data_IF_937210763347
#
_entry.id   IF_937210763347
#
_cell.length_a   1.000
_cell.length_b   1.000
_cell.length_c   1.000
_cell.angle_alpha   90.00
_cell.angle_beta   90.00
_cell.angle_gamma   90.00
#
_symmetry.space_group_name_H-M   'P 1'
#
loop_
_entity.id
_entity.type
_entity.pdbx_description
1 polymer ?
#
# COMPACT_ATOMS: atom_id res chain seq x y z
N UNK A 1 -4.22 6.57 12.93
CA UNK A 1 -3.56 5.94 12.10
C UNK A 1 -2.95 4.73 12.48
N UNK A 2 -2.91 3.71 11.04
CA UNK A 2 -2.49 2.13 11.39
C UNK A 2 -1.37 2.02 10.57
N UNK A 3 -0.13 1.51 10.88
CA UNK A 3 1.44 1.67 10.00
C UNK A 3 1.82 0.03 9.60
N UNK A 4 2.09 -0.16 8.81
CA UNK A 4 2.31 -1.83 8.44
C UNK A 4 3.75 -1.31 7.64
N UNK A 5 4.55 -2.18 8.34
CA UNK A 5 6.31 -1.98 8.11
C UNK A 5 6.97 -3.38 8.55
N UNK A 6 6.31 -4.03 7.52
CA UNK A 6 6.83 -5.71 7.47
C UNK A 6 7.04 -6.22 5.72
N UNK A 7 7.78 -5.42 4.88
CA UNK A 7 7.66 -6.04 3.41
C UNK A 7 9.30 -5.57 3.42
N UNK A 8 10.18 -5.16 3.60
CA UNK A 8 11.34 -4.37 3.13
C UNK A 8 12.30 -5.76 3.13
N UNK A 9 11.70 -7.18 4.14
CA UNK A 9 12.59 -8.06 4.07
C UNK A 9 12.18 -8.98 3.13
N UNK A 10 13.05 -10.40 2.77
CA UNK A 10 13.47 -11.27 1.90
C UNK A 10 11.93 -11.84 1.52
N UNK A 11 11.44 -12.41 3.19
CA UNK A 11 10.18 -12.93 3.43
C UNK A 11 9.29 -11.81 3.26
N UNK A 12 8.05 -12.02 1.94
CA UNK A 12 7.27 -10.62 2.36
C UNK A 12 5.68 -11.63 3.14
N UNK A 13 5.42 -11.35 4.55
CA UNK A 13 3.97 -11.98 4.39
C UNK A 13 3.21 -11.84 3.88
N UNK A 14 2.62 -12.73 2.96
CA UNK A 14 1.61 -12.11 1.98
C UNK A 14 0.26 -11.69 2.90
N UNK A 15 0.12 -12.42 3.75
CA UNK A 15 -1.24 -12.47 4.83
C UNK A 15 -1.48 -11.45 5.52
N UNK A 16 -0.48 -10.12 5.34
CA UNK A 16 -0.90 -9.00 5.64
C UNK A 16 -0.88 -8.16 5.26
N UNK A 17 -1.45 -8.49 3.97
CA UNK A 17 -2.00 -7.66 2.75
C UNK A 17 -3.39 -8.23 2.01
N UNK A 18 -3.69 -9.44 2.16
CA UNK A 18 -4.88 -9.94 2.15
C UNK A 18 -6.19 -8.69 2.38
N UNK A 19 -7.09 -9.46 1.34
CA UNK A 19 -8.37 -8.60 1.82
C UNK A 19 -9.03 -8.93 3.22
N UNK A 20 -8.48 -9.84 3.90
CA UNK A 20 -9.31 -9.89 5.51
C UNK A 20 -8.64 -9.34 6.06
N UNK A 21 -6.66 -9.24 6.14
CA UNK A 21 -5.95 -8.46 6.75
C UNK A 21 -6.80 -7.25 6.43
N UNK A 22 -6.81 -6.06 4.95
CA UNK A 22 -7.43 -5.29 5.01
C UNK A 22 -8.37 -4.47 5.75
N UNK A 23 -9.98 -5.72 5.83
CA UNK A 23 -11.06 -5.54 6.67
C UNK A 23 -10.65 -5.82 8.28
N UNK A 24 -10.00 -6.77 8.33
CA UNK A 24 -9.17 -6.16 10.06
C UNK A 24 -8.59 -5.01 10.26
N UNK A 25 -7.78 -4.63 9.41
CA UNK A 25 -7.37 -3.33 9.73
C UNK A 25 -8.24 -1.95 9.92
N UNK A 26 -9.17 -2.14 8.65
CA UNK A 26 -10.32 -0.75 8.16
C UNK A 26 -11.52 -1.07 9.67
N UNK A 27 -11.74 -2.35 10.36
CA UNK A 27 -12.40 -2.55 11.54
C UNK A 27 -11.90 -1.83 12.92
N UNK A 28 -10.94 -1.91 12.72
CA UNK A 28 -9.76 -1.09 13.98
C UNK A 28 -9.27 0.57 13.58
N UNK A 29 -9.76 0.92 12.33
CA UNK A 29 -9.46 2.42 11.83
C UNK A 29 -10.89 3.31 12.54
N UNK A 30 -10.44 4.55 12.86
CA UNK A 30 -11.09 5.71 12.94
C UNK A 30 -11.48 6.19 11.66
N UNK A 31 -13.06 6.57 11.51
CA UNK A 31 -13.43 6.76 9.95
C UNK A 31 -12.80 7.78 9.39
N UNK A 32 -11.88 8.31 9.95
CA UNK A 32 -11.28 9.55 9.44
C UNK A 32 -9.65 9.21 9.36
N UNK A 33 -9.64 8.02 9.69
CA UNK A 33 -8.39 7.34 10.07
C UNK A 33 -7.31 6.86 8.50
N UNK A 34 -6.33 6.33 8.54
CA UNK A 34 -5.03 6.24 7.28
C UNK A 34 -4.42 5.07 8.21
N UNK A 35 -4.34 3.86 6.79
CA UNK A 35 -3.37 2.72 6.57
C UNK A 35 -2.55 3.05 5.87
N UNK A 36 -1.02 3.19 6.57
CA UNK A 36 0.24 2.79 5.47
C UNK A 36 1.26 1.86 5.64
N UNK A 37 1.12 1.83 4.44
CA UNK A 37 1.79 0.20 4.08
C UNK A 37 3.47 0.36 3.26
N UNK A 38 4.45 0.19 4.10
CA UNK A 38 5.91 0.93 3.68
C UNK A 38 6.22 -0.80 2.45
N UNK A 39 6.24 -0.06 1.44
CA UNK A 39 6.26 -1.16 0.21
C UNK A 39 7.78 -0.81 -0.79
N UNK A 40 8.33 -0.36 0.31
CA UNK A 40 10.50 -0.58 -0.22
C UNK A 40 10.65 -2.22 -0.28
N UNK A 41 10.19 -2.96 -1.33
CA UNK A 41 10.59 -4.29 -1.35
C UNK A 41 11.62 -4.38 -2.66
N UNK A 42 12.71 -5.35 -2.78
CA UNK A 42 13.84 -5.08 -3.21
C UNK A 42 13.53 -6.07 -4.81
N UNK A 43 12.26 -7.03 -4.43
CA UNK A 43 12.06 -8.43 -5.53
C UNK A 43 10.66 -8.01 -6.35
N UNK A 44 9.45 -7.20 -5.29
CA UNK A 44 8.09 -7.27 -5.42
C UNK A 44 7.69 -5.69 -5.63
N UNK A 45 6.99 -5.65 -6.14
CA UNK A 45 6.06 -4.82 -6.49
C UNK A 45 4.26 -4.73 -5.66
N UNK A 46 4.25 -4.40 -4.56
CA UNK A 46 3.06 -4.83 -3.95
C UNK A 46 2.16 -3.56 -4.21
N UNK A 47 2.31 -2.52 -5.22
CA UNK A 47 1.09 -1.35 -5.36
C UNK A 47 -0.01 -1.85 -5.69
N UNK A 48 -0.07 -2.87 -6.75
CA UNK A 48 -0.82 -3.68 -7.56
C UNK A 48 -1.71 -4.40 -6.46
N UNK A 49 -1.04 -5.25 -5.73
CA UNK A 49 -2.18 -6.01 -4.46
C UNK A 49 -3.09 -4.81 -4.05
N UNK A 50 -2.06 -3.90 -3.02
CA UNK A 50 -2.62 -2.34 -2.67
C UNK A 50 -3.57 -2.02 -3.48
N UNK A 51 -3.48 -1.68 -4.36
CA UNK A 51 -4.43 -1.11 -5.52
C UNK A 51 -5.47 -2.42 -5.75
N UNK A 52 -5.45 -3.04 -5.64
CA UNK A 52 -6.35 -4.41 -5.52
C UNK A 52 -7.69 -4.50 -4.61
N UNK A 53 -6.77 -4.52 -3.54
CA UNK A 53 -7.59 -4.05 -1.71
C UNK A 53 -8.12 -2.76 -1.83
N UNK A 54 -7.95 -1.92 -2.18
CA UNK A 54 -8.42 -0.48 -2.47
C UNK A 54 -9.72 -0.41 -3.34
N UNK A 55 -9.51 -0.61 -4.14
CA UNK A 55 -10.91 -0.93 -5.05
C UNK A 55 -11.70 -2.24 -4.57
N UNK A 56 -11.37 -2.85 -4.01
CA UNK A 56 -12.76 -4.06 -3.86
C UNK A 56 -13.18 -3.44 -2.14
N UNK A 57 -12.56 -2.57 -1.55
CA UNK A 57 -13.00 -1.94 -0.36
C UNK A 57 -13.55 -0.59 -0.56
N UNK A 58 -13.43 0.23 -1.54
CA UNK A 58 -13.94 1.60 -2.30
C UNK A 58 -13.41 2.42 -1.26
N UNK A 59 -11.75 2.22 -1.24
CA UNK A 59 -11.05 3.04 -0.69
C UNK A 59 -10.40 4.28 -1.63
N UNK A 60 -9.62 5.25 -0.79
CA UNK A 60 -8.63 6.24 -2.07
C UNK A 60 -7.82 5.75 -1.83
N UNK A 61 -6.38 5.71 -2.55
CA UNK A 61 -4.91 5.26 -2.67
C UNK A 61 -4.18 6.40 -3.03
N UNK A 62 -3.28 6.66 -2.28
CA UNK A 62 -1.83 8.01 -2.71
C UNK A 62 -0.35 6.96 -2.18
N UNK A 63 0.18 6.99 -2.98
CA UNK A 63 1.85 6.44 -3.18
C UNK A 63 2.01 7.98 -2.88
N UNK A 64 3.42 7.73 -1.90
CA UNK A 64 4.77 8.24 -1.55
C UNK A 64 5.66 7.49 -1.73
N UNK A 65 6.54 8.28 -2.69
CA UNK A 65 7.67 7.73 -3.43
C UNK A 65 8.59 8.79 -3.12
N UNK A 66 9.63 8.66 -2.13
CA UNK A 66 10.87 9.70 -2.16
C UNK A 66 12.32 8.58 -2.09
N UNK A 67 12.72 9.35 -3.08
CA UNK A 67 14.23 8.91 -3.46
C UNK A 67 15.22 9.75 -2.47
N UNK A 68 16.28 9.38 -2.47
CA UNK A 68 17.13 9.96 -1.95
C UNK A 68 18.25 9.78 -2.38
N UNK A 69 19.45 10.83 -2.63
CA UNK A 69 21.11 10.22 -3.27
C UNK A 69 21.85 10.91 -1.81
N UNK A 70 21.50 10.79 -0.64
CA UNK A 70 22.46 10.75 0.34
C UNK A 70 23.22 9.27 0.99
N UNK A 71 24.54 9.52 0.91
CA UNK A 71 24.86 8.13 1.81
C UNK A 71 24.50 7.88 2.97
N UNK A 72 23.82 6.66 2.87
CA UNK A 72 23.22 5.73 4.28
C UNK A 72 22.09 6.20 4.36
N UNK A 73 21.41 6.63 3.36
CA UNK A 73 19.72 6.99 3.04
C UNK A 73 19.16 5.85 2.33
N UNK A 74 18.38 5.19 2.26
CA UNK A 74 17.43 4.43 1.57
C UNK A 74 16.43 4.95 0.89
N UNK A 75 16.23 4.28 -0.55
CA UNK A 75 14.40 4.90 -0.43
C UNK A 75 13.47 4.13 -0.23
N UNK A 76 12.41 5.34 0.41
CA UNK A 76 10.86 4.59 1.02
C UNK A 76 10.03 4.89 -0.15
N UNK A 77 9.19 4.03 -0.10
CA UNK A 77 8.13 3.96 -1.37
C UNK A 77 6.86 3.10 -0.25
N UNK A 78 5.73 4.46 -0.30
CA UNK A 78 4.54 3.83 0.51
C UNK A 78 3.15 3.85 0.05
N UNK A 79 2.14 3.23 0.51
CA UNK A 79 0.87 3.39 0.29
C UNK A 79 0.37 3.45 1.17
N UNK A 80 -1.34 4.64 0.96
CA UNK A 80 -2.05 5.46 1.80
C UNK A 80 -2.80 5.04 1.94
N UNK A 81 -4.07 3.91 2.42
CA UNK A 81 -5.49 3.81 2.01
C UNK A 81 -5.71 4.47 3.21
N UNK A 82 -7.63 4.80 2.66
CA UNK A 82 -8.28 5.45 3.14
C UNK A 82 -9.81 5.40 2.76
N UNK A 83 -11.07 5.35 3.89
CA UNK A 83 -12.11 6.30 3.28
C UNK A 83 -12.21 7.53 2.27
N UNK A 84 -13.20 7.59 1.56
CA UNK A 84 -12.88 8.77 0.31
C UNK A 84 -13.39 10.21 0.90
N UNK A 85 -12.34 10.50 0.46
CA UNK A 85 -11.98 12.39 0.37
C UNK A 85 -11.06 12.22 1.52
N UNK A 86 -11.09 11.52 2.40
CA UNK A 86 -10.02 12.02 3.69
C UNK A 86 -8.59 12.26 3.13
N UNK A 87 -8.19 11.67 1.97
CA UNK A 87 -7.07 11.71 1.36
C UNK A 87 -6.55 13.13 0.96
N UNK A 88 -7.82 13.57 0.45
CA UNK A 88 -7.75 14.79 -0.28
C UNK A 88 -7.48 16.37 0.62
N UNK A 89 -7.80 15.78 2.03
CA UNK A 89 -7.44 17.13 2.96
C UNK A 89 -5.41 16.89 3.20
N UNK A 90 -4.98 16.25 3.05
CA UNK A 90 -3.37 16.14 3.08
C UNK A 90 -3.14 17.25 2.25
N UNK A 91 -2.13 18.19 2.36
CA UNK A 91 -1.30 18.96 1.57
C UNK A 91 -0.61 18.25 0.41
N UNK A 92 -0.93 18.68 -0.59
CA UNK A 92 -0.46 18.03 -1.89
C UNK A 92 1.48 18.49 -2.16
N UNK A 93 2.05 17.23 -1.91
CA UNK A 93 3.90 16.87 -2.34
C UNK A 93 3.84 16.73 -3.07
N UNK A 94 5.12 17.20 -4.09
CA UNK A 94 5.74 16.42 -5.31
C UNK A 94 6.28 14.57 -5.16
N UNK A 95 6.35 14.28 -4.49
CA UNK A 95 6.09 12.88 -3.90
C UNK A 95 4.94 12.14 -3.46
N UNK A 96 3.94 13.03 -3.93
CA UNK A 96 2.69 12.24 -3.62
C UNK A 96 1.93 11.76 -5.43
N UNK A 97 1.73 10.86 -5.38
CA UNK A 97 1.19 10.54 -6.77
C UNK A 97 -0.20 9.41 -6.74
N UNK A 98 -1.26 9.79 -7.07
CA UNK A 98 -2.44 8.89 -7.16
C UNK A 98 -2.18 7.50 -7.77
N UNK A 99 -2.79 6.33 -7.94
CA UNK A 99 -3.01 5.71 -8.97
C UNK A 99 -3.81 6.70 -10.36
N UNK A 100 -2.77 5.24 -11.43
CA UNK A 100 -3.58 6.11 -12.84
C UNK A 100 -5.32 5.75 -12.81
N UNK A 101 -5.62 6.05 -14.38
CA UNK A 101 -6.85 5.88 -14.80
C UNK A 101 -7.00 4.20 -14.67
N UNK A 102 -6.23 3.53 -14.81
CA UNK A 102 -6.32 2.25 -14.76
C UNK A 102 -5.73 1.31 -14.07
N UNK A 103 -5.62 1.22 -12.78
CA UNK A 103 -4.14 0.54 -12.40
C UNK A 103 -4.24 -0.63 -12.50
N UNK A 104 -3.29 -1.51 -12.31
CA UNK A 104 -3.13 -3.06 -12.56
C UNK A 104 -3.24 -3.23 -10.97
N UNK A 105 -4.40 -4.23 -10.90
CA UNK A 105 -4.82 -4.88 -9.94
C UNK A 105 -4.82 -5.97 -9.34
N UNK A 106 -4.02 -6.87 -8.47
CA UNK A 106 -4.29 -7.79 -7.92
C UNK A 106 -4.71 -8.19 -6.66
N UNK A 107 -5.66 -9.29 -6.75
CA UNK A 107 -6.44 -9.30 -5.03
C UNK A 107 -5.62 -10.61 -4.80
N UNK A 108 -5.44 -10.57 -3.37
CA UNK A 108 -4.96 -11.81 -2.89
C UNK A 108 -5.86 -11.60 -1.46
N UNK A 109 -6.09 -13.04 -0.85
CA UNK A 109 -7.10 -13.53 -0.22
C UNK A 109 -5.82 -14.25 0.87
N UNK A 110 -6.48 -14.50 1.84
CA UNK A 110 -5.93 -15.61 2.67
C UNK A 110 -5.70 -16.92 2.43
N UNK A 111 -6.15 -17.57 1.66
CA UNK A 111 -6.29 -18.76 0.63
C UNK A 111 -5.25 -18.63 -0.60
N UNK A 112 -4.76 -17.25 -0.97
CA UNK A 112 -4.45 -17.16 -1.85
C UNK A 112 -3.71 -15.92 -2.82
N UNK A 113 -2.46 -16.43 -3.03
CA UNK A 113 -1.34 -14.93 -3.09
C UNK A 113 -0.79 -15.55 -4.16
N UNK A 114 -0.27 -14.91 -5.14
CA UNK A 114 0.59 -14.91 -6.47
C UNK A 114 1.35 -13.96 -6.17
N UNK A 115 3.00 -14.65 -5.85
CA UNK A 115 4.30 -13.72 -5.98
C UNK A 115 4.76 -13.19 -7.37
N UNK A 116 4.67 -14.32 -8.16
CA UNK A 116 4.92 -14.47 -9.57
C UNK A 116 4.33 -13.02 -10.22
N UNK A 117 3.19 -13.09 -10.27
CA UNK A 117 2.20 -11.96 -10.99
C UNK A 117 2.94 -10.60 -10.26
N UNK A 118 3.59 -10.61 -9.46
CA UNK A 118 4.22 -8.81 -8.90
C UNK A 118 5.36 -8.97 -8.64
N UNK A 119 6.25 -9.99 -9.31
CA UNK A 119 7.98 -9.61 -9.67
C UNK A 119 8.13 -8.24 -10.13
N UNK A 120 9.43 -7.64 -9.93
CA UNK A 120 9.75 -6.48 -10.64
C UNK A 120 10.55 -6.68 -11.72
#
# INVERSE_FOLDING_TARGET
MLVIDAFSGDAVPTHLLSLEAIAVYLRHLQPDGLLAFHISNRYLDLQPVLSGAAGHYDLDQLRIHHETKEPGTDTSDWVLLSRKGILDRLPARETMRRPGSNPKMVIWTDDYSNLLGILK
#
